data_IF_068001091432
#
_entry.id   IF_068001091432
#
_cell.length_a   1.000
_cell.length_b   1.000
_cell.length_c   1.000
_cell.angle_alpha   90.00
_cell.angle_beta   90.00
_cell.angle_gamma   90.00
#
_symmetry.space_group_name_H-M   'P 1'
#
loop_
_entity.id
_entity.type
_entity.pdbx_description
1 polymer ?
#
# COMPACT_ATOMS: atom_id res chain seq x y z
N UNK A 1 -1.96 -10.25 7.84
CA UNK A 1 -0.68 -9.00 7.54
C UNK A 1 -0.75 -9.18 5.70
N UNK A 2 -0.74 -7.65 5.36
CA UNK A 2 -0.96 -7.71 3.93
C UNK A 2 0.50 -6.43 3.85
N UNK A 3 1.05 -6.18 2.67
CA UNK A 3 1.80 -5.42 2.31
C UNK A 3 1.24 -4.69 1.12
N UNK A 4 0.87 -3.32 1.27
CA UNK A 4 0.82 -2.60 0.64
C UNK A 4 1.94 -1.97 -0.63
N UNK A 5 1.35 -2.43 -1.85
CA UNK A 5 2.56 -2.37 -2.79
C UNK A 5 1.76 -1.60 -4.17
N UNK A 6 2.77 -1.17 -5.01
CA UNK A 6 2.28 -0.59 -5.98
C UNK A 6 2.41 -0.64 -7.84
N UNK A 7 1.68 -1.12 -8.84
CA UNK A 7 2.46 -1.52 -9.73
C UNK A 7 2.68 -0.72 -10.46
N UNK A 8 3.81 -1.40 -11.19
CA UNK A 8 4.91 -0.46 -11.66
C UNK A 8 4.96 -0.02 -13.01
N UNK A 9 3.87 -0.74 -13.76
CA UNK A 9 3.35 -0.68 -15.05
C UNK A 9 2.16 0.46 -15.07
N UNK A 10 1.26 0.37 -14.02
CA UNK A 10 -0.02 0.90 -13.82
C UNK A 10 -0.05 2.05 -13.26
N UNK A 11 0.99 2.19 -12.07
CA UNK A 11 0.51 3.35 -11.18
C UNK A 11 -0.59 2.80 -10.30
N UNK A 12 -0.88 1.65 -10.19
CA UNK A 12 -2.14 1.17 -9.11
C UNK A 12 -2.17 0.61 -7.99
N UNK A 13 -2.37 1.21 -7.06
CA UNK A 13 -1.96 0.63 -5.38
C UNK A 13 -3.16 -0.69 -5.54
N UNK A 14 -2.55 -1.63 -4.42
CA UNK A 14 -2.88 -3.20 -4.11
C UNK A 14 -2.26 -3.46 -2.95
N UNK A 15 -3.12 -4.28 -2.53
CA UNK A 15 -1.95 -5.27 -1.50
C UNK A 15 -1.60 -6.53 -1.92
N UNK A 16 -0.82 -7.66 -1.38
CA UNK A 16 -0.32 -8.76 -0.83
C UNK A 16 -0.04 -9.15 -0.04
N UNK A 17 -1.10 -10.48 0.22
CA UNK A 17 -1.00 -11.09 1.33
C UNK A 17 0.01 -11.66 2.00
N UNK A 18 1.00 -11.59 3.20
CA UNK A 18 1.88 -12.31 3.75
C UNK A 18 2.64 -13.48 3.07
N UNK A 19 1.94 -14.55 2.92
CA UNK A 19 1.95 -15.76 2.18
C UNK A 19 2.28 -15.69 1.06
N UNK A 20 1.81 -14.78 0.34
CA UNK A 20 1.56 -14.63 -1.55
C UNK A 20 2.97 -13.93 -1.65
N UNK A 21 3.46 -14.89 -2.46
CA UNK A 21 4.96 -14.39 -3.39
C UNK A 21 4.79 -13.51 -4.41
N UNK A 22 3.73 -13.42 -5.21
CA UNK A 22 3.56 -12.80 -6.02
C UNK A 22 1.33 -12.35 -6.05
N UNK A 23 1.60 -10.87 -6.96
CA UNK A 23 -0.09 -11.26 -7.45
C UNK A 23 -0.34 -10.44 -8.60
N UNK A 24 -1.22 -10.82 -9.60
CA UNK A 24 -1.39 -9.69 -10.79
C UNK A 24 -1.98 -8.52 -10.14
N UNK A 25 -1.98 -7.48 -11.03
CA UNK A 25 -2.24 -6.19 -11.01
C UNK A 25 -4.38 -6.25 -11.34
N UNK A 26 -4.50 -5.79 -10.76
CA UNK A 26 -6.67 -5.68 -11.00
C UNK A 26 -6.65 -5.19 -12.22
N UNK A 27 -5.52 -4.16 -12.76
CA UNK A 27 -6.00 -3.15 -13.42
C UNK A 27 -5.85 -3.77 -14.65
N UNK A 28 -3.85 -3.76 -15.03
CA UNK A 28 -3.41 -4.07 -15.98
C UNK A 28 -2.78 -5.58 -16.47
N UNK A 29 -2.98 -6.90 -15.46
CA UNK A 29 -2.90 -7.54 -15.48
C UNK A 29 -1.39 -8.36 -15.38
N UNK A 30 -0.47 -6.85 -14.74
CA UNK A 30 1.31 -7.18 -14.78
C UNK A 30 1.36 -8.34 -13.55
N UNK A 31 1.91 -8.99 -13.73
CA UNK A 31 3.00 -10.00 -12.13
C UNK A 31 3.51 -9.06 -11.78
N UNK A 32 3.11 -8.54 -10.08
CA UNK A 32 3.47 -8.22 -8.97
C UNK A 32 4.33 -9.61 -8.39
N UNK A 33 5.95 -9.10 -8.52
CA UNK A 33 6.46 -10.27 -7.63
C UNK A 33 6.54 -9.47 -6.14
N UNK A 34 6.55 -10.23 -4.97
CA UNK A 34 6.58 -9.83 -3.46
C UNK A 34 7.99 -9.32 -3.40
N UNK A 35 9.30 -9.71 -3.96
CA UNK A 35 10.67 -9.61 -3.77
C UNK A 35 10.74 -8.66 -4.38
N UNK A 36 10.67 -7.72 -5.77
CA UNK A 36 10.67 -7.20 -6.03
C UNK A 36 10.06 -5.55 -6.34
N UNK A 37 8.55 -5.88 -5.86
CA UNK A 37 7.48 -4.62 -6.13
C UNK A 37 7.70 -3.29 -4.86
N UNK A 38 7.60 -2.92 -5.18
CA UNK A 38 8.05 -1.31 -3.80
C UNK A 38 6.67 -1.52 -2.77
N UNK A 39 7.37 -1.30 -1.53
CA UNK A 39 6.63 -1.30 -0.68
C UNK A 39 6.47 -0.34 0.25
N UNK A 40 5.10 0.12 0.37
CA UNK A 40 4.61 0.83 1.08
C UNK A 40 4.65 0.89 2.56
N UNK A 41 3.39 0.07 3.04
CA UNK A 41 2.85 0.06 4.11
C UNK A 41 2.83 -1.34 4.45
N UNK A 42 2.99 -2.04 5.96
CA UNK A 42 2.64 -3.60 6.31
C UNK A 42 1.24 -3.19 7.06
N UNK A 43 -0.11 -3.68 6.96
CA UNK A 43 -0.41 -3.23 7.60
C UNK A 43 -1.42 -5.01 8.00
N UNK A 44 -2.30 -4.67 9.46
CA UNK A 44 -2.94 -6.28 9.92
C UNK A 44 -4.06 -7.14 9.34
N UNK A 45 -4.47 -6.09 8.92
CA UNK A 45 -5.76 -6.68 8.37
C UNK A 45 -6.37 -6.36 6.88
N UNK A 46 -7.44 -7.21 6.20
CA UNK A 46 -7.47 -7.14 4.38
C UNK A 46 -8.10 -5.19 5.00
N UNK A 47 -9.14 -5.19 5.79
CA UNK A 47 -10.03 -4.20 5.90
C UNK A 47 -9.01 -2.79 5.95
N UNK A 48 -8.40 -3.02 6.68
CA UNK A 48 -7.09 -1.85 6.87
C UNK A 48 -6.64 -1.59 5.47
N UNK A 49 -6.25 -2.75 4.83
CA UNK A 49 -5.51 -3.02 3.59
C UNK A 49 -6.31 -1.88 2.40
N UNK A 50 -7.78 -2.28 2.36
CA UNK A 50 -8.76 -1.58 1.44
C UNK A 50 -8.78 -0.36 1.69
N UNK A 51 -8.66 0.41 3.03
CA UNK A 51 -8.76 1.20 3.43
C UNK A 51 -7.68 2.28 3.39
N UNK A 52 -6.60 1.49 3.57
CA UNK A 52 -5.38 2.47 3.56
C UNK A 52 -5.31 2.90 1.37
N UNK A 53 -5.58 1.48 0.52
CA UNK A 53 -4.99 1.60 -0.78
C UNK A 53 -6.15 3.10 -1.64
N UNK A 54 -7.37 2.80 -1.11
CA UNK A 54 -7.93 3.75 -1.39
C UNK A 54 -7.89 5.35 -0.16
N UNK A 55 -6.94 5.59 0.24
CA UNK A 55 -6.37 6.63 0.94
C UNK A 55 -5.61 7.71 -0.03
N UNK A 56 -4.73 6.30 -0.23
CA UNK A 56 -3.65 6.86 -0.83
C UNK A 56 -3.67 7.40 -2.44
N UNK A 57 -4.59 6.42 -2.96
CA UNK A 57 -4.97 7.16 -4.48
C UNK A 57 -5.71 8.19 -4.58
N UNK A 58 -6.70 8.31 -3.29
CA UNK A 58 -7.21 9.71 -3.38
C UNK A 58 -6.46 10.25 -3.21
N UNK A 59 -5.51 10.43 -1.90
CA UNK A 59 -4.48 11.73 -1.60
C UNK A 59 -4.00 12.36 -3.39
N UNK A 60 -2.83 11.24 -4.18
CA UNK A 60 -2.30 11.38 -4.98
C UNK A 60 -3.56 11.85 -6.24
N UNK A 61 -4.46 11.55 -6.53
CA UNK A 61 -5.63 12.12 -7.13
C UNK A 61 -5.70 13.66 -6.86
N UNK A 62 -5.92 13.85 -5.45
CA UNK A 62 -6.38 15.30 -4.92
C UNK A 62 -5.11 16.17 -5.32
N UNK A 63 -4.10 15.95 -5.08
CA UNK A 63 -2.30 16.24 -5.55
C UNK A 63 -2.17 16.50 -6.66
N UNK A 64 -2.72 15.99 -7.85
CA UNK A 64 -2.40 15.56 -8.97
C UNK A 64 -0.79 14.97 -8.95
N UNK A 65 -0.98 14.05 -8.10
CA UNK A 65 0.79 13.49 -7.67
C UNK A 65 0.66 11.85 -8.41
N UNK A 66 1.63 11.52 -8.67
CA UNK A 66 2.06 10.26 -9.58
C UNK A 66 2.45 9.53 -8.44
N UNK A 67 3.18 9.76 -7.80
CA UNK A 67 3.77 8.90 -6.12
C UNK A 67 4.24 9.71 -4.35
N UNK A 68 4.14 9.52 -3.81
CA UNK A 68 4.53 9.65 -2.80
C UNK A 68 6.21 9.77 -2.96
N UNK A 69 6.50 10.72 -2.02
CA UNK A 69 8.02 11.12 -1.36
C UNK A 69 8.44 9.80 -0.46
N UNK A 70 9.74 9.80 -0.58
CA UNK A 70 10.18 9.24 0.64
C UNK A 70 10.15 9.43 1.91
N UNK A 71 9.28 10.76 2.32
CA UNK A 71 9.46 11.33 3.31
C UNK A 71 8.00 11.48 3.51
N UNK A 72 6.79 11.47 2.94
CA UNK A 72 5.30 10.75 3.02
C UNK A 72 5.31 9.24 3.41
N UNK A 73 6.09 8.66 2.63
CA UNK A 73 6.07 7.16 2.87
C UNK A 73 6.18 6.70 4.05
N UNK A 74 7.37 7.45 4.95
CA UNK A 74 8.26 7.44 6.26
C UNK A 74 6.86 7.96 7.16
N UNK A 75 6.30 8.92 7.03
CA UNK A 75 5.51 9.68 7.65
C UNK A 75 3.99 8.50 7.55
N UNK A 76 3.49 7.85 6.47
CA UNK A 76 2.35 7.13 6.28
C UNK A 76 2.53 5.57 7.50
N UNK A 77 3.70 5.55 7.04
CA UNK A 77 4.41 4.30 8.60
C UNK A 77 4.32 4.40 10.21
N UNK A 78 4.70 6.12 10.05
CA UNK A 78 4.62 6.63 11.33
C UNK A 78 2.64 6.70 12.08
N UNK A 79 2.40 6.72 10.94
CA UNK A 79 0.90 7.33 11.37
C UNK A 79 0.51 6.17 11.63
N UNK A 80 0.59 5.11 10.80
CA UNK A 80 -0.40 3.53 10.86
C UNK A 80 0.22 3.04 11.79
N UNK A 81 1.50 3.12 12.27
CA UNK A 81 2.02 2.32 13.68
C UNK A 81 1.32 2.93 15.26
N UNK A 82 1.53 4.53 14.98
CA UNK A 82 0.66 5.30 16.30
C UNK A 82 -1.00 4.88 16.08
N UNK A 83 -1.51 5.12 15.16
CA UNK A 83 -2.92 4.28 15.28
C UNK A 83 -3.28 2.66 16.00
N UNK A 84 -2.23 1.98 15.10
CA UNK A 84 -2.30 0.06 15.69
C UNK A 84 -2.03 0.13 17.08
N UNK A 85 -0.88 1.12 17.50
CA UNK A 85 -0.13 0.93 18.97
C UNK A 85 -1.71 1.57 19.95
N UNK A 86 -1.98 2.38 19.29
CA UNK A 86 -3.54 2.72 20.11
C UNK A 86 -4.93 2.50 20.41
N UNK A 87 -5.28 1.57 19.77
CA UNK A 87 -6.53 0.98 19.45
C UNK A 87 -6.18 -0.65 20.09
N UNK A 88 -4.91 -0.73 20.78
CA UNK A 88 -4.62 -1.84 21.69
C UNK A 88 -4.95 -1.36 23.20
N UNK A 89 -5.02 -0.45 23.59
CA UNK A 89 -5.93 0.58 25.00
C UNK A 89 -7.36 0.24 24.46
#
# INVERSE_FOLDING_TARGET
MYIIVRCESCGTFTYIDRFQNWKLCPVCGETMQKSSVRKYLEVENHHDADAVVVELERYLHQNKRTDLTPDETRKLRAEYARRVSSDIH
#
